data_IF_673910779398
#
_entry.id   IF_673910779398
#
_cell.length_a   1.000
_cell.length_b   1.000
_cell.length_c   1.000
_cell.angle_alpha   90.00
_cell.angle_beta   90.00
_cell.angle_gamma   90.00
#
_symmetry.space_group_name_H-M   'P 1'
#
loop_
_entity.id
_entity.type
_entity.pdbx_description
1 polymer ?
#
# COMPACT_ATOMS: atom_id res chain seq x y z
N UNK A 1 -5.67 3.50 2.58
CA UNK A 1 -5.86 1.71 1.40
C UNK A 1 -7.90 2.20 1.93
N UNK A 2 -8.48 2.97 2.58
CA UNK A 2 -9.64 2.78 3.62
C UNK A 2 -10.58 3.35 1.76
N UNK A 3 -10.36 4.26 0.94
CA UNK A 3 -11.32 4.53 0.01
C UNK A 3 -10.71 4.04 -1.40
N UNK A 4 -10.89 2.93 -1.76
CA UNK A 4 -11.80 2.19 -2.91
C UNK A 4 -12.70 3.04 -3.78
N UNK A 5 -11.88 4.10 -4.56
CA UNK A 5 -12.71 5.04 -5.15
C UNK A 5 -12.78 4.23 -6.94
N UNK A 6 -13.96 3.49 -6.88
CA UNK A 6 -14.20 3.43 -8.79
C UNK A 6 -14.76 3.95 -8.92
N UNK A 7 -15.32 4.52 -10.39
CA UNK A 7 -16.60 4.92 -10.95
C UNK A 7 -17.21 3.47 -11.58
N UNK A 8 -18.36 3.25 -11.53
CA UNK A 8 -19.25 2.64 -12.12
C UNK A 8 -20.45 2.73 -11.96
N UNK A 9 -21.00 3.01 -13.23
CA UNK A 9 -22.28 3.80 -14.02
C UNK A 9 -22.56 5.13 -13.75
N UNK A 10 -21.06 5.74 -13.94
CA UNK A 10 -21.41 7.10 -13.28
C UNK A 10 -21.42 7.76 -11.99
N UNK A 11 -21.47 6.76 -11.29
CA UNK A 11 -21.06 6.86 -9.41
C UNK A 11 -19.82 6.65 -8.74
N UNK A 12 -19.38 7.31 -8.06
CA UNK A 12 -18.17 6.48 -7.15
C UNK A 12 -18.78 5.51 -6.33
N UNK A 13 -18.01 4.46 -6.43
CA UNK A 13 -18.27 3.05 -5.64
C UNK A 13 -16.91 2.79 -4.34
N UNK A 14 -17.23 2.97 -3.00
CA UNK A 14 -16.15 2.83 -2.54
C UNK A 14 -15.97 0.98 -2.45
N UNK A 15 -15.56 0.30 -3.02
CA UNK A 15 -15.33 -1.33 -3.30
C UNK A 15 -14.65 -2.05 -2.15
N UNK A 16 -13.92 -0.99 -1.45
CA UNK A 16 -13.05 -1.34 -0.01
C UNK A 16 -13.81 -0.47 1.34
N UNK A 17 -15.09 -0.26 1.44
CA UNK A 17 -15.83 0.35 2.30
C UNK A 17 -15.90 -0.35 3.99
N UNK A 18 -15.51 -1.85 3.80
CA UNK A 18 -15.71 -2.30 4.94
C UNK A 18 -13.94 -2.24 5.34
N UNK A 19 -13.18 -1.37 4.81
CA UNK A 19 -12.05 -0.92 5.51
C UNK A 19 -12.22 0.35 5.68
N UNK A 20 -13.03 1.39 5.20
CA UNK A 20 -13.50 2.75 6.10
C UNK A 20 -13.39 2.56 7.59
N UNK A 21 -13.45 4.05 7.74
CA UNK A 21 -13.17 4.55 9.58
C UNK A 21 -14.87 4.17 9.53
N UNK A 22 -15.70 4.83 9.09
CA UNK A 22 -17.42 4.59 9.00
C UNK A 22 -17.47 3.26 9.41
N UNK A 23 -17.11 2.26 8.52
CA UNK A 23 -17.11 0.81 8.55
C UNK A 23 -16.86 0.63 10.11
N UNK A 24 -15.68 0.94 10.25
CA UNK A 24 -15.03 0.56 11.59
C UNK A 24 -15.95 0.78 12.89
N UNK A 25 -16.29 1.82 12.63
CA UNK A 25 -16.84 3.07 13.76
C UNK A 25 -18.41 2.11 14.43
N UNK A 26 -18.97 2.17 13.25
CA UNK A 26 -20.48 1.49 12.89
C UNK A 26 -20.54 -0.06 13.52
N UNK A 27 -19.34 -0.63 12.68
CA UNK A 27 -19.29 -2.23 13.22
C UNK A 27 -18.98 -2.41 14.83
N UNK A 28 -18.13 -1.49 15.50
CA UNK A 28 -17.78 -1.45 16.45
C UNK A 28 -19.36 -1.19 17.61
N UNK A 29 -19.73 -0.37 17.54
CA UNK A 29 -20.79 0.51 18.67
C UNK A 29 -22.05 -0.83 18.17
N UNK A 30 -21.96 -1.62 17.18
CA UNK A 30 -23.01 -3.22 17.04
C UNK A 30 -22.62 -4.36 18.00
N UNK A 31 -21.15 -4.22 17.83
CA UNK A 31 -20.39 -5.70 18.72
C UNK A 31 -20.83 -4.74 20.34
N UNK A 32 -20.33 -3.65 20.75
CA UNK A 32 -20.44 -3.46 21.87
C UNK A 32 -21.98 -3.66 22.34
N UNK A 33 -22.88 -3.20 21.29
CA UNK A 33 -24.28 -3.08 21.74
C UNK A 33 -24.40 -4.68 22.15
N UNK A 34 -24.47 -5.51 21.24
CA UNK A 34 -24.30 -6.75 21.31
C UNK A 34 -23.67 -7.15 22.38
N UNK A 35 -22.77 -7.08 22.95
CA UNK A 35 -21.85 -7.91 23.86
C UNK A 35 -21.92 -7.20 25.31
N UNK A 36 -22.44 -6.11 25.68
CA UNK A 36 -22.89 -5.39 26.83
C UNK A 36 -21.21 -4.44 26.81
N UNK A 37 -20.37 -4.30 25.88
CA UNK A 37 -19.06 -3.85 25.70
C UNK A 37 -17.61 -4.67 26.38
N UNK A 38 -18.16 -5.81 26.27
CA UNK A 38 -16.78 -6.94 26.60
C UNK A 38 -16.36 -7.04 25.32
N UNK A 39 -17.13 -6.64 23.95
CA UNK A 39 -15.79 -6.81 22.78
C UNK A 39 -15.83 -5.28 22.30
N UNK A 40 -14.23 -5.08 21.95
CA UNK A 40 -13.92 -3.93 21.27
C UNK A 40 -13.54 -4.72 19.62
N UNK A 41 -13.83 -3.12 18.76
CA UNK A 41 -13.23 -3.56 17.50
C UNK A 41 -12.56 -2.25 16.70
N UNK A 42 -11.48 -2.65 16.39
CA UNK A 42 -11.02 -1.68 15.73
C UNK A 42 -9.63 -1.99 14.71
N UNK A 43 -8.75 -1.14 13.87
CA UNK A 43 -8.09 -1.68 13.23
C UNK A 43 -6.50 -0.54 13.63
N UNK A 44 -5.68 -1.46 14.74
CA UNK A 44 -4.87 -1.05 14.89
C UNK A 44 -3.41 -0.04 14.16
N UNK A 45 -3.68 -0.66 12.73
CA UNK A 45 -2.61 -0.23 11.82
C UNK A 45 -3.30 1.54 11.09
N UNK A 46 -4.16 1.61 10.80
CA UNK A 46 -4.97 2.69 11.03
C UNK A 46 -4.18 4.58 10.73
N UNK A 47 -4.08 4.50 11.89
CA UNK A 47 -3.05 5.83 11.94
C UNK A 47 -1.98 6.00 10.81
N UNK A 48 -1.32 4.34 9.92
CA UNK A 48 -0.56 4.63 9.26
C UNK A 48 -0.82 4.17 7.75
N UNK A 49 0.11 5.43 6.87
CA UNK A 49 -0.26 4.62 5.67
C UNK A 49 0.79 3.40 5.22
N UNK A 50 -0.09 2.84 3.91
CA UNK A 50 0.73 1.34 3.28
C UNK A 50 2.50 1.75 3.68
N UNK A 51 3.01 3.14 2.75
CA UNK A 51 4.40 3.46 2.76
C UNK A 51 4.68 3.39 4.35
N UNK A 52 3.87 3.68 5.02
CA UNK A 52 4.67 3.34 6.62
C UNK A 52 4.62 2.68 7.40
N UNK A 53 3.99 1.73 6.86
CA UNK A 53 3.56 0.91 7.15
C UNK A 53 5.10 -0.62 6.70
N UNK A 54 5.04 -0.41 5.18
CA UNK A 54 6.31 -0.72 4.72
C UNK A 54 7.86 -0.54 5.49
N UNK A 55 7.45 1.03 5.76
CA UNK A 55 9.07 1.23 6.93
C UNK A 55 9.36 1.01 7.94
N UNK A 56 7.98 0.54 8.70
CA UNK A 56 8.06 0.05 9.83
C UNK A 56 8.76 -1.51 9.49
N UNK A 57 7.92 -2.03 8.64
CA UNK A 57 7.76 -4.05 8.43
C UNK A 57 9.32 -4.11 8.04
N UNK A 58 10.13 -3.25 7.44
CA UNK A 58 11.09 -3.24 6.69
C UNK A 58 12.45 -3.77 7.92
N UNK A 59 12.56 -3.17 9.05
CA UNK A 59 13.03 -3.68 10.28
C UNK A 59 13.23 -4.90 10.22
N UNK A 60 12.09 -6.16 10.30
CA UNK A 60 11.93 -7.33 10.39
C UNK A 60 12.09 -8.13 9.52
N UNK A 61 13.52 -8.61 9.11
CA UNK A 61 14.17 -9.45 8.33
C UNK A 61 13.39 -10.97 8.25
N UNK A 62 13.13 -10.93 9.44
CA UNK A 62 12.90 -12.58 10.11
C UNK A 62 11.84 -13.05 9.41
N UNK A 63 10.92 -11.85 8.42
CA UNK A 63 9.32 -12.36 7.87
C UNK A 63 9.59 -12.32 6.20
N UNK A 64 11.00 -12.11 5.89
CA UNK A 64 10.87 -11.93 4.22
C UNK A 64 10.43 -12.91 3.14
N UNK A 65 10.90 -14.48 4.17
CA UNK A 65 10.48 -15.69 3.54
C UNK A 65 8.79 -16.22 3.80
N UNK A 66 8.27 -15.70 4.53
CA UNK A 66 6.92 -16.48 4.52
C UNK A 66 5.62 -15.09 4.46
N UNK A 67 5.87 -13.49 4.66
CA UNK A 67 5.03 -12.56 4.41
C UNK A 67 4.28 -12.75 2.92
N UNK A 68 3.47 -12.38 2.37
CA UNK A 68 2.47 -12.26 1.56
C UNK A 68 1.34 -11.49 1.45
N UNK A 69 0.99 -11.03 0.32
CA UNK A 69 -0.42 -10.63 -0.14
C UNK A 69 -0.91 -10.53 -1.47
N UNK A 70 -0.07 -11.60 -1.98
CA UNK A 70 -0.58 -11.86 -3.37
C UNK A 70 -2.01 -12.33 -3.81
N UNK A 71 -2.80 -11.48 -4.58
CA UNK A 71 -4.02 -12.21 -4.62
C UNK A 71 -3.78 -13.35 -5.41
N UNK A 72 -3.31 -13.52 -6.43
CA UNK A 72 -3.15 -15.25 -6.98
C UNK A 72 -3.07 -16.18 -6.29
N UNK A 73 -2.47 -15.68 -4.50
CA UNK A 73 -1.67 -17.25 -3.93
C UNK A 73 -2.69 -17.32 -2.75
N UNK A 74 -3.92 -16.41 -2.74
CA UNK A 74 -5.14 -16.46 -1.97
C UNK A 74 -6.38 -17.57 -2.76
N UNK A 75 -5.49 -19.04 -2.83
CA UNK A 75 -7.19 -19.48 -3.45
C UNK A 75 -7.26 -20.52 -2.24
N UNK A 76 -8.41 -21.07 -2.40
CA UNK A 76 -8.99 -22.18 -1.21
C UNK A 76 -8.26 -23.23 -1.98
N UNK A 77 -8.31 -23.78 -3.34
CA UNK A 77 -7.52 -24.63 -3.86
C UNK A 77 -5.77 -24.67 -3.09
N UNK A 78 -5.67 -24.34 -2.48
CA UNK A 78 -4.03 -23.96 -2.35
C UNK A 78 -3.12 -23.22 -3.48
N UNK A 79 -1.86 -22.87 -3.17
CA UNK A 79 -0.74 -22.83 -4.12
C UNK A 79 0.05 -23.39 -4.18
N UNK A 80 1.01 -23.95 -5.57
CA UNK A 80 2.06 -24.06 -5.05
C UNK A 80 3.51 -23.83 -5.65
N UNK A 81 3.18 -22.39 -5.66
CA UNK A 81 4.03 -21.30 -6.48
C UNK A 81 4.61 -20.56 -5.74
N UNK A 82 5.34 -19.37 -5.93
CA UNK A 82 6.42 -18.56 -5.42
C UNK A 82 5.55 -17.83 -4.51
N UNK A 83 6.02 -17.23 -3.34
CA UNK A 83 4.98 -16.76 -2.10
C UNK A 83 4.38 -15.09 -3.22
N UNK A 84 4.94 -14.60 -3.65
CA UNK A 84 4.56 -13.07 -4.84
C UNK A 84 4.99 -13.87 -6.59
N UNK A 85 3.65 -13.84 -7.11
CA UNK A 85 3.15 -14.09 -8.63
C UNK A 85 4.46 -12.97 -9.51
N UNK A 86 4.28 -11.59 -8.49
CA UNK A 86 5.01 -10.49 -9.35
C UNK A 86 4.31 -10.29 -10.64
N UNK A 87 2.51 -10.35 -10.97
CA UNK A 87 2.26 -10.54 -12.33
C UNK A 87 0.56 -9.34 -11.84
N UNK A 88 0.73 -9.42 -10.92
CA UNK A 88 -0.65 -8.69 -10.04
C UNK A 88 -0.43 -7.71 -9.64
N UNK A 89 -1.52 -6.61 -9.94
CA UNK A 89 -1.24 -5.04 -9.79
C UNK A 89 -1.33 -5.32 -8.00
N UNK A 90 -1.68 -6.24 -7.11
CA UNK A 90 -1.47 -6.27 -5.52
C UNK A 90 0.37 -6.52 -5.56
N UNK A 91 0.93 -7.37 -6.39
CA UNK A 91 3.00 -7.60 -6.38
C UNK A 91 3.00 -5.85 -7.07
N UNK A 92 2.66 -5.56 -7.52
CA UNK A 92 3.58 -4.42 -8.28
C UNK A 92 3.05 -3.02 -7.15
N UNK A 93 2.03 -3.02 -6.47
CA UNK A 93 1.79 -1.96 -5.54
C UNK A 93 3.03 -2.06 -4.77
N UNK A 94 2.76 -3.31 -3.62
CA UNK A 94 3.44 -4.07 -2.85
C UNK A 94 5.02 -3.60 -3.14
N UNK A 95 5.59 -3.95 -3.96
CA UNK A 95 7.14 -3.84 -4.31
C UNK A 95 7.51 -1.96 -4.48
N UNK A 96 6.30 -1.66 -4.61
CA UNK A 96 6.60 0.00 -4.93
C UNK A 96 6.59 0.64 -3.90
N UNK A 97 5.41 0.22 -3.07
CA UNK A 97 5.67 1.05 -1.66
C UNK A 97 6.78 0.57 -0.74
N UNK A 98 7.67 -0.84 -0.50
CA UNK A 98 8.43 -1.13 -0.17
C UNK A 98 9.89 -0.69 -1.05
N UNK A 99 9.75 -0.35 -2.19
CA UNK A 99 11.38 0.19 -2.82
C UNK A 99 11.97 1.33 -2.13
N UNK A 100 10.90 2.01 -1.86
CA UNK A 100 11.78 3.56 -1.43
C UNK A 100 12.89 3.53 -0.01
N UNK A 101 11.87 2.25 1.15
CA UNK A 101 12.74 1.82 2.31
C UNK A 101 13.58 0.75 2.49
N UNK A 102 13.71 -0.05 1.75
CA UNK A 102 14.24 -1.26 1.46
C UNK A 102 15.30 -1.17 0.59
N UNK A 103 16.34 -2.25 0.79
CA UNK A 103 17.72 -2.01 -0.02
C UNK A 103 17.21 -2.91 -1.29
N UNK A 104 17.60 -2.92 -2.43
CA UNK A 104 17.24 -2.95 -3.71
C UNK A 104 17.27 -4.68 -3.49
N UNK A 105 18.72 -5.48 -3.30
CA UNK A 105 18.79 -6.95 -3.54
C UNK A 105 17.67 -7.37 -2.29
N UNK A 106 17.98 -6.39 -1.20
CA UNK A 106 16.18 -7.92 -0.37
C UNK A 106 15.34 -7.74 -0.86
N UNK A 107 14.35 -6.56 -1.12
CA UNK A 107 13.16 -6.58 -2.11
C UNK A 107 13.07 -7.08 -3.19
N UNK A 108 14.12 -7.24 -3.85
CA UNK A 108 14.38 -8.36 -5.04
C UNK A 108 13.98 -9.72 -4.68
N UNK A 109 15.21 -10.36 -3.54
CA UNK A 109 15.36 -11.59 -3.24
C UNK A 109 13.98 -11.75 -2.48
N UNK A 110 12.92 -10.61 -2.17
CA UNK A 110 11.50 -11.48 -1.80
C UNK A 110 10.88 -11.62 -2.97
N UNK A 111 10.62 -10.95 -3.79
CA UNK A 111 9.91 -11.09 -4.89
C UNK A 111 10.44 -11.90 -6.34
N UNK A 112 11.76 -12.24 -6.37
CA UNK A 112 12.91 -12.99 -7.11
C UNK A 112 12.97 -12.40 -8.35
N UNK A 113 12.41 -11.29 -8.88
CA UNK A 113 13.11 -10.32 -9.53
C UNK A 113 12.35 -8.89 -9.48
N UNK A 114 13.33 -7.67 -10.13
CA UNK A 114 13.17 -6.64 -9.93
C UNK A 114 11.77 -6.72 -10.88
N UNK A 115 10.98 -5.77 -10.10
CA UNK A 115 9.22 -5.68 -10.93
C UNK A 115 9.12 -4.50 -11.37
N UNK A 116 10.21 -3.83 -11.18
CA UNK A 116 10.54 -2.24 -12.18
C UNK A 116 10.76 -1.76 -13.11
N UNK A 117 11.98 -3.45 -13.36
CA UNK A 117 12.44 -3.53 -14.91
C UNK A 117 11.94 -3.98 -16.07
N UNK A 118 10.64 -4.59 -15.61
CA UNK A 118 10.03 -5.30 -16.37
C UNK A 118 9.10 -4.32 -17.16
N UNK A 119 9.22 -4.42 -18.56
CA UNK A 119 8.29 -2.78 -19.35
C UNK A 119 7.08 -3.44 -19.90
N UNK A 120 7.08 -4.67 -19.35
CA UNK A 120 5.28 -5.22 -19.63
C UNK A 120 4.01 -4.59 -18.42
N UNK A 121 5.16 -4.76 -17.44
CA UNK A 121 4.21 -4.01 -16.13
C UNK A 121 4.23 -2.44 -16.18
N UNK A 122 4.45 -1.53 -17.28
CA UNK A 122 3.97 -0.20 -17.50
C UNK A 122 2.80 0.09 -17.19
N UNK A 123 2.10 -0.71 -17.61
CA UNK A 123 0.05 -0.59 -17.52
C UNK A 123 -0.20 -0.48 -16.11
N UNK A 124 0.38 -1.35 -15.41
CA UNK A 124 0.00 -1.34 -14.07
C UNK A 124 0.60 -0.57 -13.72
N UNK A 125 1.58 -0.13 -13.09
CA UNK A 125 2.23 1.02 -13.02
C UNK A 125 1.19 2.31 -13.03
N UNK A 126 1.25 2.82 -14.54
CA UNK A 126 0.08 4.02 -14.77
C UNK A 126 -1.24 3.56 -14.03
N UNK A 127 -1.68 2.40 -14.24
CA UNK A 127 -3.41 2.26 -13.50
C UNK A 127 -3.03 2.54 -11.56
N UNK A 128 -1.86 2.29 -10.72
CA UNK A 128 -1.31 2.09 -9.89
C UNK A 128 -1.67 3.79 -9.61
N UNK A 129 -0.65 4.71 -10.36
CA UNK A 129 -0.02 6.39 -10.17
C UNK A 129 -0.87 7.30 -10.74
N UNK A 130 -2.14 6.37 -11.50
CA UNK A 130 -2.80 7.34 -12.17
C UNK A 130 -2.75 8.02 -13.35
N UNK A 131 -1.74 7.84 -13.79
CA UNK A 131 -1.13 8.27 -15.11
C UNK A 131 -2.40 7.71 -16.15
N UNK A 132 -2.47 6.33 -16.03
CA UNK A 132 -3.66 5.86 -17.21
C UNK A 132 -4.82 4.99 -16.73
N UNK A 133 -5.54 5.05 -17.16
CA UNK A 133 -7.04 3.97 -17.03
C UNK A 133 -7.85 4.32 -15.60
N UNK A 134 -8.14 3.19 -14.44
CA UNK A 134 -8.95 2.90 -13.51
C UNK A 134 -7.90 2.73 -13.13
N UNK A 135 -7.63 2.87 -11.39
CA UNK A 135 -7.24 2.34 -10.58
C UNK A 135 -7.93 0.70 -10.46
N UNK A 136 -7.16 -0.25 -10.22
CA UNK A 136 -6.91 -1.29 -9.97
C UNK A 136 -8.14 -2.10 -9.09
N UNK A 137 -9.25 -2.75 -9.44
CA UNK A 137 -10.08 -3.27 -8.71
C UNK A 137 -9.77 -4.64 -6.92
N UNK A 138 -8.49 -4.52 -7.04
CA UNK A 138 -7.72 -5.17 -5.95
C UNK A 138 -7.13 -4.08 -5.01
N UNK A 139 -6.63 -4.95 -4.02
CA UNK A 139 -6.89 -4.12 -2.54
C UNK A 139 -5.33 -3.57 -2.49
N UNK A 140 -5.43 -2.54 -3.54
CA UNK A 140 -4.16 -1.58 -3.71
C UNK A 140 -4.60 -0.08 -2.94
N UNK A 141 -3.10 0.45 -2.39
CA UNK A 141 -3.40 1.88 -1.55
C UNK A 141 -3.93 2.71 -2.46
N UNK A 142 -3.39 4.06 -1.65
CA UNK A 142 -3.67 5.41 -2.86
C UNK A 142 -3.15 5.46 -3.95
N UNK A 143 -3.67 6.02 -4.79
CA UNK A 143 -2.78 6.22 -6.02
C UNK A 143 -1.97 7.58 -6.58
N UNK A 144 -2.26 8.80 -4.98
CA UNK A 144 -1.24 9.57 -4.62
C UNK A 144 0.28 9.09 -4.27
N UNK A 145 -0.12 7.98 -2.96
CA UNK A 145 0.93 7.33 -2.30
C UNK A 145 1.80 6.62 -3.30
N UNK A 146 1.14 5.99 -4.08
CA UNK A 146 1.99 5.18 -5.17
C UNK A 146 2.64 5.74 -5.85
N UNK A 147 1.78 6.88 -6.42
CA UNK A 147 2.63 8.30 -7.70
C UNK A 147 4.03 8.85 -6.75
N UNK A 148 3.73 9.10 -5.25
CA UNK A 148 4.93 9.70 -4.64
C UNK A 148 5.84 8.47 -4.20
N UNK A 149 5.77 7.41 -3.68
CA UNK A 149 6.67 6.28 -3.75
C UNK A 149 7.53 6.14 -5.21
N UNK A 150 6.69 5.89 -6.44
CA UNK A 150 6.94 6.09 -7.93
C UNK A 150 8.42 7.17 -7.99
N UNK A 151 7.55 8.26 -7.70
CA UNK A 151 8.58 9.64 -7.41
C UNK A 151 9.79 9.47 -6.83
N UNK A 152 9.94 8.95 -5.67
CA UNK A 152 11.02 9.34 -4.64
C UNK A 152 12.30 8.00 -5.08
N UNK A 153 11.87 6.97 -6.09
CA UNK A 153 12.84 6.26 -6.78
C UNK A 153 13.18 6.93 -7.61
N UNK A 154 12.68 7.88 -8.61
CA UNK A 154 13.77 8.91 -9.45
C UNK A 154 14.76 9.32 -8.55
N UNK A 155 14.87 9.36 -7.33
CA UNK A 155 16.22 9.78 -6.79
C UNK A 155 16.91 9.21 -5.88
N UNK A 156 16.69 8.25 -6.58
CA UNK A 156 17.52 6.57 -5.88
C UNK A 156 18.02 6.30 -6.82
N UNK A 157 19.84 6.05 -6.99
CA UNK A 157 20.61 5.91 -7.55
C UNK A 157 20.51 4.15 -7.65
N UNK A 158 20.05 3.84 -7.14
CA UNK A 158 19.64 1.81 -7.39
C UNK A 158 18.47 1.89 -8.49
N UNK A 159 17.52 2.49 -8.12
CA UNK A 159 16.24 2.44 -9.28
C UNK A 159 16.16 3.47 -9.77
N UNK A 160 16.38 4.50 -10.09
CA UNK A 160 16.57 5.52 -10.98
C UNK A 160 16.77 5.58 -12.76
N UNK A 161 17.20 4.24 -12.47
CA UNK A 161 17.63 3.79 -13.94
C UNK A 161 16.27 2.36 -14.15
N UNK A 162 15.78 2.08 -13.31
CA UNK A 162 14.81 0.79 -13.67
C UNK A 162 14.09 1.12 -14.85
N UNK A 163 13.43 0.06 -15.46
CA UNK A 163 12.74 0.47 -17.18
C UNK A 163 11.28 1.66 -16.71
N UNK A 164 10.75 0.94 -15.58
CA UNK A 164 9.57 2.05 -15.21
C UNK A 164 9.48 3.26 -14.89
N UNK A 165 10.90 3.60 -13.56
CA UNK A 165 10.87 4.56 -12.88
C UNK A 165 11.53 5.49 -13.94
N UNK A 166 12.65 5.42 -14.87
CA UNK A 166 13.25 6.19 -15.75
C UNK A 166 11.90 6.81 -16.78
N UNK A 167 11.31 5.69 -17.47
CA UNK A 167 9.79 6.15 -18.25
C UNK A 167 8.84 6.71 -17.38
N UNK A 168 8.64 6.88 -16.27
CA UNK A 168 7.34 7.38 -16.12
C UNK A 168 7.25 8.51 -15.23
N UNK A 169 8.94 8.78 -15.02
CA UNK A 169 9.13 10.30 -14.34
C UNK A 169 8.65 11.85 -15.02
N UNK A 170 8.81 11.84 -16.02
CA UNK A 170 7.93 12.92 -17.13
C UNK A 170 6.78 12.72 -16.97
N UNK A 171 6.20 11.87 -16.73
CA UNK A 171 4.67 11.96 -16.89
C UNK A 171 3.89 11.93 -15.39
N UNK A 172 5.06 11.66 -14.60
CA UNK A 172 4.20 11.66 -13.07
C UNK A 172 5.06 13.57 -12.57
N UNK A 173 6.12 13.88 -13.05
CA UNK A 173 6.16 15.52 -13.05
C UNK A 173 5.24 16.28 -13.65
N UNK A 174 4.49 16.21 -15.12
CA UNK A 174 3.68 17.02 -15.33
C UNK A 174 2.11 16.56 -14.96
N UNK A 175 1.57 15.47 -14.50
CA UNK A 175 0.58 15.33 -13.77
C UNK A 175 0.26 15.59 -12.55
N UNK A 176 1.54 15.82 -11.50
CA UNK A 176 1.37 16.53 -9.99
C UNK A 176 2.29 17.22 -9.52
N UNK A 177 3.13 17.10 -10.54
CA UNK A 177 4.44 18.63 -10.16
C UNK A 177 5.20 17.70 -8.96
N UNK A 178 6.50 18.19 -9.03
CA UNK A 178 7.49 17.89 -7.62
C UNK A 178 6.84 17.95 -6.60
N UNK A 179 6.82 19.60 -6.11
CA UNK A 179 6.47 19.64 -4.71
C UNK A 179 5.20 19.11 -4.22
N UNK A 180 3.98 18.69 -4.87
CA UNK A 180 3.20 17.93 -4.28
C UNK A 180 3.57 16.25 -4.23
N UNK A 181 4.23 15.75 -5.25
CA UNK A 181 4.59 14.49 -4.58
C UNK A 181 5.52 14.51 -3.62
N UNK A 182 6.66 15.36 -3.13
CA UNK A 182 7.31 15.60 -2.11
C UNK A 182 6.36 15.55 -1.05
N UNK A 183 5.53 16.83 -0.63
CA UNK A 183 4.64 16.83 0.45
C UNK A 183 3.63 15.67 0.56
N UNK A 184 3.13 14.86 -0.35
CA UNK A 184 2.26 14.03 -0.20
C UNK A 184 3.76 12.71 0.75
N UNK A 185 4.62 12.09 -0.57
CA UNK A 185 5.86 11.27 0.47
C UNK A 185 6.24 12.11 2.14
N UNK A 186 6.33 12.93 2.00
CA UNK A 186 6.53 14.00 3.78
C UNK A 186 5.08 13.47 4.74
N UNK A 187 4.09 13.68 4.14
CA UNK A 187 3.08 13.19 4.90
C UNK A 187 2.68 11.67 4.94
N UNK A 188 3.07 10.71 3.98
CA UNK A 188 2.65 9.27 3.97
C UNK A 188 3.43 9.02 5.11
N UNK A 189 4.92 9.44 5.88
CA UNK A 189 5.69 9.50 6.61
C UNK A 189 5.04 9.50 8.68
N UNK A 190 4.45 10.68 7.80
CA UNK A 190 3.63 10.62 9.39
C UNK A 190 2.49 10.12 10.31
N UNK A 191 2.90 9.73 11.40
CA UNK A 191 1.39 8.75 11.93
C UNK A 191 0.03 9.92 12.19
N UNK A 192 -0.66 9.01 12.05
CA UNK A 192 -2.04 9.52 12.13
C UNK A 192 -3.20 9.88 13.48
N UNK A 193 -3.84 10.07 13.79
CA UNK A 193 -4.78 9.82 14.87
C UNK A 193 -4.93 8.29 15.48
N UNK A 194 -4.88 8.14 16.65
CA UNK A 194 -5.24 6.89 17.53
C UNK A 194 -6.13 7.11 18.43
N UNK A 195 -7.34 8.16 18.11
CA UNK A 195 -8.23 8.53 18.96
C UNK A 195 -9.74 6.98 18.90
N UNK A 196 -9.69 6.27 17.99
CA UNK A 196 -10.49 5.15 17.64
C UNK A 196 -9.55 4.07 18.29
N UNK A 197 -8.64 3.60 18.98
CA UNK A 197 -7.88 2.86 19.41
C UNK A 197 -7.79 3.10 20.94
N UNK A 198 -8.35 1.90 21.92
CA UNK A 198 -8.31 1.87 22.73
C UNK A 198 -6.40 2.55 23.83
N UNK A 199 -6.77 3.79 24.78
CA UNK A 199 -5.69 4.10 24.99
C UNK A 199 -4.24 3.53 25.11
N UNK A 200 -4.68 2.53 25.93
CA UNK A 200 -3.69 1.20 26.72
C UNK A 200 -3.06 1.07 25.47
N UNK A 201 -3.67 0.17 24.28
CA UNK A 201 -2.68 0.06 22.92
C UNK A 201 -2.07 1.07 22.05
N UNK A 202 -2.47 1.94 22.19
CA UNK A 202 -1.92 3.48 21.15
C UNK A 202 -0.61 3.89 22.00
N UNK A 203 -0.81 3.54 23.53
CA UNK A 203 0.41 3.92 23.95
C UNK A 203 2.15 2.77 24.04
N UNK A 204 1.25 1.70 23.79
CA UNK A 204 1.93 0.68 23.85
C UNK A 204 2.69 0.27 22.11
N UNK A 205 1.80 0.74 21.03
CA UNK A 205 2.31 0.76 19.99
C UNK A 205 3.23 1.60 19.64
N UNK A 206 3.37 3.15 19.55
CA UNK A 206 4.10 4.12 20.27
C UNK A 206 5.27 3.83 21.13
N UNK A 207 5.43 2.88 21.85
CA UNK A 207 6.41 2.75 22.34
C UNK A 207 7.47 1.50 21.36
N UNK A 208 6.59 0.53 20.86
CA UNK A 208 7.25 -0.40 19.49
C UNK A 208 7.68 -0.32 18.62
N UNK A 209 6.99 1.03 18.29
CA UNK A 209 7.42 1.54 16.81
C UNK A 209 8.41 2.37 16.41
#
# INVERSE_FOLDING_TARGET
>A
ASEGNISFCGREANHQYSKSLDFEVRIADVLAAATGGALQYFSLLRPYSEARIAQIFMREARFDHVFSSCNRNFRLAGHDGPLWCGECPKCHFVFLIFAPVMAQDRLVGIFGRNLLDDPAHEHSYRELTGLAGQKPWECVGEILEAAACLYALTRRPEWAESAIVSKLKADLLTQYGSEKLEAALAELMVDGPTDHIPAELAERIAHAL
#
